data_IF_335408896721
#
_entry.id   IF_335408896721
#
_cell.length_a   1.000
_cell.length_b   1.000
_cell.length_c   1.000
_cell.angle_alpha   90.00
_cell.angle_beta   90.00
_cell.angle_gamma   90.00
#
_symmetry.space_group_name_H-M   'P 1'
#
loop_
_entity.id
_entity.type
_entity.pdbx_description
1 polymer ?
#
# COMPACT_ATOMS: atom_id res chain seq x y z
N UNK A 1 16.46 -3.43 39.99
CA UNK A 1 17.29 -2.87 39.11
C UNK A 1 16.89 -4.05 38.17
N UNK A 2 15.93 -4.02 37.62
CA UNK A 2 15.55 -4.66 36.32
C UNK A 2 15.23 -4.13 35.36
N UNK A 3 16.15 -3.50 34.07
CA UNK A 3 16.22 -2.98 32.83
C UNK A 3 15.10 -4.05 32.52
N UNK A 4 13.66 -3.48 31.89
CA UNK A 4 12.51 -4.03 30.73
C UNK A 4 12.06 -2.86 30.14
N UNK A 5 13.19 -2.09 29.39
CA UNK A 5 12.92 -1.58 28.22
C UNK A 5 12.18 -2.41 27.44
N UNK A 6 10.66 -2.85 27.65
CA UNK A 6 9.61 -3.18 26.31
C UNK A 6 9.79 -2.19 25.35
N UNK A 7 10.20 -3.04 24.21
CA UNK A 7 10.55 -2.73 22.98
C UNK A 7 9.50 -1.68 22.80
N UNK A 8 9.43 -0.12 22.51
CA UNK A 8 9.15 0.63 21.41
C UNK A 8 9.87 0.56 20.77
N UNK A 9 10.05 -0.77 19.51
CA UNK A 9 10.96 -1.13 18.37
C UNK A 9 10.35 -0.36 17.45
N UNK A 10 9.34 -0.48 17.45
CA UNK A 10 8.82 0.54 16.09
C UNK A 10 8.06 2.13 16.91
N UNK A 11 9.57 3.41 16.05
CA UNK A 11 9.19 4.41 16.72
C UNK A 11 7.87 4.94 16.49
N UNK A 12 7.91 6.06 17.03
CA UNK A 12 6.72 6.92 17.62
C UNK A 12 6.20 6.88 16.17
N UNK A 13 6.98 7.29 15.01
CA UNK A 13 6.57 7.36 13.36
C UNK A 13 5.81 6.34 12.99
N UNK A 14 6.12 5.11 13.10
CA UNK A 14 5.69 3.56 12.72
C UNK A 14 4.25 3.10 13.67
N UNK A 15 4.74 3.94 14.68
CA UNK A 15 3.16 3.27 15.47
C UNK A 15 1.92 4.90 14.55
N UNK A 16 2.28 5.62 14.38
CA UNK A 16 1.26 6.70 13.77
C UNK A 16 0.95 6.13 12.06
N UNK A 17 2.26 5.98 11.48
CA UNK A 17 1.49 5.12 9.69
C UNK A 17 0.87 4.25 10.31
N UNK A 18 1.37 2.85 11.03
CA UNK A 18 0.13 1.75 11.51
C UNK A 18 -1.38 2.58 11.83
N UNK A 19 -1.46 3.33 12.96
CA UNK A 19 -2.91 3.74 12.89
C UNK A 19 -3.72 4.34 12.00
N UNK A 20 -2.97 5.08 10.77
CA UNK A 20 -3.34 5.55 9.23
C UNK A 20 -3.56 4.34 8.86
N UNK A 21 -2.93 3.35 8.39
CA UNK A 21 -3.32 2.13 7.58
C UNK A 21 -4.39 1.54 8.07
N UNK A 22 -4.17 0.95 9.77
CA UNK A 22 -5.45 0.82 10.46
C UNK A 22 -6.65 1.57 10.15
N UNK A 23 -6.58 2.79 10.02
CA UNK A 23 -7.98 3.65 9.70
C UNK A 23 -8.33 2.97 8.27
N UNK A 24 -7.98 3.09 7.37
CA UNK A 24 -7.98 2.42 6.13
C UNK A 24 -9.86 1.48 6.23
N UNK A 25 -10.18 1.58 5.19
CA UNK A 25 -11.33 0.35 5.08
C UNK A 25 -10.81 -0.41 4.09
N UNK A 26 -11.34 -1.83 4.37
CA UNK A 26 -10.58 -2.99 3.52
C UNK A 26 -10.13 -2.72 2.24
N UNK A 27 -10.95 -2.19 1.68
CA UNK A 27 -10.64 -2.10 -0.38
C UNK A 27 -9.22 -1.09 0.10
N UNK A 28 -9.26 -0.16 0.54
CA UNK A 28 -8.19 0.86 0.66
C UNK A 28 -6.54 -0.34 1.57
N UNK A 29 -7.09 -0.93 2.34
CA UNK A 29 -5.80 -1.97 2.72
C UNK A 29 -5.42 -2.89 1.60
N UNK A 30 -6.32 -3.09 0.72
CA UNK A 30 -5.99 -4.03 -0.33
C UNK A 30 -5.87 -3.21 -1.47
N UNK A 31 -6.08 -2.30 -2.06
CA UNK A 31 -5.25 -1.50 -2.78
C UNK A 31 -4.28 -1.21 -2.18
N UNK A 32 -3.86 -0.95 -1.13
CA UNK A 32 -2.06 -0.28 -0.47
C UNK A 32 -1.51 -1.64 -0.60
N UNK A 33 -1.63 -2.91 -0.35
CA UNK A 33 -0.99 -3.93 -0.67
C UNK A 33 -0.75 -3.92 -1.84
N UNK A 34 -1.52 -4.12 -2.89
CA UNK A 34 -1.67 -4.23 -4.40
C UNK A 34 -0.73 -3.68 -4.96
N UNK A 35 -0.48 -2.14 -4.27
CA UNK A 35 0.48 -0.99 -5.09
C UNK A 35 1.82 -1.26 -4.58
N UNK A 36 1.80 -2.02 -3.18
CA UNK A 36 3.48 -1.97 -2.88
C UNK A 36 3.45 -3.86 -3.64
N UNK A 37 3.05 -4.73 -4.38
CA UNK A 37 3.21 -5.51 -5.06
C UNK A 37 3.87 -5.01 -6.36
N UNK A 38 2.77 -4.06 -7.17
CA UNK A 38 2.99 -3.44 -8.01
C UNK A 38 4.63 -2.78 -8.07
N UNK A 39 4.83 -1.81 -7.38
CA UNK A 39 5.94 -1.48 -7.38
C UNK A 39 7.35 -2.19 -6.77
N UNK A 40 7.04 -3.50 -6.48
CA UNK A 40 8.16 -4.03 -6.12
C UNK A 40 8.26 -5.13 -7.28
N UNK A 41 7.72 -4.94 -8.25
CA UNK A 41 7.46 -5.74 -9.19
C UNK A 41 7.41 -7.09 -9.38
N UNK A 42 6.11 -7.21 -9.10
CA UNK A 42 5.60 -8.40 -8.87
C UNK A 42 3.93 -8.65 -9.83
N UNK A 43 3.83 -7.88 -10.43
CA UNK A 43 3.16 -7.63 -11.94
C UNK A 43 3.76 -5.86 -12.74
N UNK A 44 2.49 -5.86 -13.28
CA UNK A 44 2.47 -4.73 -13.87
C UNK A 44 0.97 -4.02 -14.38
N UNK A 45 0.66 -3.28 -14.45
CA UNK A 45 -0.69 -2.46 -14.45
C UNK A 45 -1.34 -2.88 -15.13
N UNK A 46 -1.55 -3.68 -16.40
CA UNK A 46 -2.39 -4.74 -17.45
C UNK A 46 -2.69 -5.83 -16.06
N UNK A 47 -2.21 -6.53 -15.21
CA UNK A 47 -2.20 -7.35 -14.50
C UNK A 47 -2.95 -6.96 -12.76
N UNK A 48 -3.13 -5.56 -12.95
CA UNK A 48 -4.09 -5.02 -11.42
C UNK A 48 -5.14 -5.14 -10.74
N UNK A 49 -5.87 -5.75 -11.73
CA UNK A 49 -7.21 -6.58 -11.48
C UNK A 49 -6.89 -7.82 -10.65
N UNK A 50 -5.91 -8.11 -11.32
CA UNK A 50 -5.40 -9.78 -10.61
C UNK A 50 -4.35 -9.47 -9.28
N UNK A 51 -3.39 -8.67 -9.17
CA UNK A 51 -3.04 -8.51 -8.37
C UNK A 51 -3.67 -8.02 -6.89
N UNK A 52 -4.51 -7.09 -7.18
CA UNK A 52 -5.60 -6.88 -6.50
C UNK A 52 -6.52 -8.31 -5.88
N UNK A 53 -7.33 -8.92 -7.28
CA UNK A 53 -7.86 -9.91 -6.03
C UNK A 53 -6.43 -10.90 -5.55
N UNK A 54 -5.75 -10.92 -5.77
CA UNK A 54 -4.47 -11.70 -4.91
C UNK A 54 -4.52 -11.17 -3.91
N UNK A 55 -4.14 -9.59 -3.62
CA UNK A 55 -3.88 -8.74 -2.20
C UNK A 55 -5.13 -8.69 -1.43
N UNK A 56 -6.72 -8.93 -2.00
CA UNK A 56 -7.73 -9.24 -1.45
C UNK A 56 -8.24 -10.60 -0.71
N UNK A 57 -7.05 -11.84 -1.38
CA UNK A 57 -7.39 -13.25 -0.72
C UNK A 57 -6.08 -12.92 0.85
N UNK A 58 -5.02 -12.56 0.26
CA UNK A 58 -3.86 -11.91 1.61
C UNK A 58 -4.62 -11.30 2.67
N UNK A 59 -5.84 -10.70 2.46
CA UNK A 59 -5.95 -9.24 3.27
C UNK A 59 -6.44 -10.09 4.32
N UNK A 60 -5.55 -9.33 5.77
CA UNK A 60 -6.35 -10.30 7.08
C UNK A 60 -5.83 -9.19 8.33
N UNK A 61 -6.37 -9.27 9.35
CA UNK A 61 -5.97 -8.45 10.42
C UNK A 61 -4.56 -7.94 10.87
N UNK A 62 -3.83 -8.48 10.08
CA UNK A 62 -2.04 -8.07 9.85
C UNK A 62 -1.47 -7.38 8.45
N UNK A 63 -2.27 -6.40 8.23
CA UNK A 63 -1.93 -6.60 6.79
C UNK A 63 -1.07 -5.07 6.95
N UNK A 64 -1.24 -4.23 8.26
CA UNK A 64 -1.10 -3.18 8.61
C UNK A 64 0.73 -3.51 8.93
N UNK A 65 0.85 -4.65 9.89
CA UNK A 65 1.58 -5.22 10.14
C UNK A 65 3.04 -5.66 9.05
N UNK A 66 2.33 -6.16 8.07
CA UNK A 66 2.56 -6.78 6.65
C UNK A 66 3.62 -5.72 6.04
N UNK A 67 2.30 -4.37 5.62
CA UNK A 67 3.01 -3.20 5.04
C UNK A 67 4.57 -2.70 5.58
N UNK A 68 3.98 -2.39 7.09
CA UNK A 68 5.43 -1.47 7.72
C UNK A 68 6.40 -2.73 7.63
N UNK A 69 6.54 -4.04 7.66
CA UNK A 69 7.47 -5.00 8.02
C UNK A 69 8.37 -4.99 6.49
N UNK A 70 7.59 -4.40 5.32
CA UNK A 70 8.62 -4.10 3.74
C UNK A 70 9.58 -3.10 4.27
N UNK A 71 10.83 -3.40 3.96
CA UNK A 71 11.76 -2.43 4.19
C UNK A 71 11.66 -1.52 3.61
N UNK A 72 11.35 -1.58 2.28
CA UNK A 72 11.04 -0.77 0.73
C UNK A 72 9.80 -0.21 0.80
N UNK A 73 9.22 -0.44 1.45
CA UNK A 73 7.44 -0.13 0.95
C UNK A 73 7.73 1.48 0.69
N UNK A 74 8.04 2.65 0.85
CA UNK A 74 7.71 4.11 0.42
C UNK A 74 8.71 3.94 -1.05
N UNK A 75 9.65 3.27 -1.20
CA UNK A 75 9.91 3.32 -2.74
C UNK A 75 9.51 2.20 -3.81
N UNK A 76 8.59 0.92 -3.30
CA UNK A 76 7.75 0.01 -4.03
C UNK A 76 6.42 1.01 -3.85
N UNK A 77 6.37 1.96 -3.22
CA UNK A 77 4.89 2.81 -3.33
C UNK A 77 5.26 4.19 -4.41
N UNK A 78 6.28 4.75 -4.48
CA UNK A 78 6.40 5.61 -5.11
C UNK A 78 6.93 5.18 -6.97
N UNK A 79 7.48 4.15 -6.94
CA UNK A 79 7.55 3.43 -8.19
C UNK A 79 6.23 2.60 -8.59
N UNK A 80 5.33 2.03 -8.37
CA UNK A 80 3.59 1.90 -8.10
C UNK A 80 2.96 2.85 -8.78
N UNK A 81 3.31 4.04 -8.03
CA UNK A 81 2.37 5.35 -8.54
C UNK A 81 2.68 6.57 -9.65
N UNK A 82 4.02 6.03 -9.90
CA UNK A 82 5.18 6.31 -10.87
C UNK A 82 4.53 5.51 -12.56
N UNK A 83 4.22 4.17 -12.20
CA UNK A 83 3.54 3.42 -13.16
C UNK A 83 2.53 3.62 -13.39
N UNK A 84 1.64 4.29 -12.16
CA UNK A 84 0.02 4.62 -12.41
C UNK A 84 0.08 6.03 -13.35
N UNK A 85 1.00 6.96 -13.24
CA UNK A 85 1.39 8.22 -13.58
C UNK A 85 1.45 8.03 -15.14
N UNK A 86 2.72 7.47 -15.63
CA UNK A 86 3.04 6.82 -17.02
C UNK A 86 1.64 6.10 -17.97
N UNK A 87 0.74 5.65 -17.09
CA UNK A 87 -0.08 4.74 -17.93
C UNK A 87 -0.89 6.19 -18.12
N UNK A 88 -1.44 6.87 -17.12
CA UNK A 88 -2.83 8.12 -17.45
C UNK A 88 -2.43 9.09 -18.76
N UNK A 89 -0.77 9.21 -18.67
CA UNK A 89 -0.19 9.92 -19.41
C UNK A 89 -0.18 9.53 -21.24
N UNK A 90 -0.09 7.90 -21.33
CA UNK A 90 0.13 7.16 -22.44
C UNK A 90 -1.51 6.56 -22.68
N UNK A 91 -2.28 6.81 -22.11
CA UNK A 91 -3.72 6.40 -22.22
C UNK A 91 -5.13 7.53 -21.92
N UNK A 92 -5.19 8.17 -22.56
CA UNK A 92 -6.30 8.49 -22.92
C UNK A 92 -7.39 7.84 -23.18
N UNK A 93 -8.01 6.69 -22.57
CA UNK A 93 -9.27 5.89 -22.50
C UNK A 93 -10.17 5.92 -21.48
N UNK A 94 -11.58 5.82 -21.40
CA UNK A 94 -12.17 6.21 -20.83
C UNK A 94 -12.34 4.94 -19.36
N UNK A 95 -11.65 5.51 -18.37
CA UNK A 95 -11.73 4.66 -17.46
C UNK A 95 -12.71 3.91 -16.80
N UNK A 96 -13.01 2.39 -17.44
CA UNK A 96 -13.82 1.52 -16.94
C UNK A 96 -13.17 0.47 -15.91
N UNK A 97 -13.59 1.04 -13.95
CA UNK A 97 -12.83 0.87 -13.05
C UNK A 97 -11.48 1.11 -12.98
N UNK A 98 -11.24 2.54 -12.54
CA UNK A 98 -10.20 2.86 -12.50
C UNK A 98 -9.22 2.52 -10.87
N UNK A 99 -7.80 2.89 -11.05
CA UNK A 99 -6.61 2.63 -9.98
C UNK A 99 -7.31 3.20 -8.93
N UNK A 100 -6.05 3.04 -7.66
CA UNK A 100 -6.66 3.21 -6.42
C UNK A 100 -7.70 4.25 -5.70
N UNK A 101 -8.87 3.94 -5.01
CA UNK A 101 -9.79 5.07 -4.70
C UNK A 101 -9.03 6.10 -4.27
N UNK A 102 -9.32 7.14 -5.09
CA UNK A 102 -8.19 8.43 -4.98
C UNK A 102 -7.29 9.18 -3.66
N UNK A 103 -8.90 8.57 -2.85
CA UNK A 103 -8.93 9.18 -1.07
C UNK A 103 -7.88 7.70 -0.54
N UNK A 104 -7.29 7.25 -0.81
CA UNK A 104 -6.29 5.99 -0.32
C UNK A 104 -5.05 6.62 -0.40
N UNK A 105 -4.37 7.11 -1.94
CA UNK A 105 -2.90 7.44 -1.76
C UNK A 105 -3.32 9.06 -0.84
N UNK A 106 -4.46 9.89 -0.73
CA UNK A 106 -4.49 11.11 -0.62
C UNK A 106 -3.99 11.25 1.24
N UNK A 107 -4.62 9.78 1.95
CA UNK A 107 -4.59 9.99 2.83
C UNK A 107 -3.15 9.42 3.69
N UNK A 108 -2.01 9.05 2.83
CA UNK A 108 -0.87 8.45 2.87
C UNK A 108 -0.08 9.28 2.81
N UNK A 109 -0.26 10.27 1.74
CA UNK A 109 0.77 11.42 1.68
C UNK A 109 0.38 12.58 1.73
N UNK A 110 -0.33 12.74 2.23
CA UNK A 110 -0.89 14.10 3.33
C UNK A 110 -0.91 14.21 4.89
#
# INVERSE_FOLDING_TARGET
MLSVLEDDRDGPVQNELKSIIRGLNEDEQIDLVALAWLGRGDGDLADWDDLRAEAARAHNKRTAEYLLGMPTLGDDLEEALAQFGHSAEEFEQPLRRGPPCRTAITKIFL
#
